data_IF_379852574318
#
_entry.id   IF_379852574318
#
_cell.length_a   1.000
_cell.length_b   1.000
_cell.length_c   1.000
_cell.angle_alpha   90.00
_cell.angle_beta   90.00
_cell.angle_gamma   90.00
#
_symmetry.space_group_name_H-M   'P 1'
#
loop_
_entity.id
_entity.type
_entity.pdbx_description
1 polymer ?
#
# COMPACT_ATOMS: atom_id res chain seq x y z
N UNK A 1 -9.18 20.89 -6.72
CA UNK A 1 -7.58 20.93 -7.24
C UNK A 1 -6.81 19.78 -7.01
N UNK A 2 -6.84 18.67 -7.98
CA UNK A 2 -6.65 17.79 -7.76
C UNK A 2 -5.25 18.06 -9.16
N UNK A 3 -3.98 17.99 -8.86
CA UNK A 3 -2.74 18.05 -10.11
C UNK A 3 -3.08 16.66 -10.40
N UNK A 4 -3.40 16.21 -11.66
CA UNK A 4 -3.11 14.70 -12.59
C UNK A 4 -1.99 14.95 -13.02
N UNK A 5 -0.87 14.13 -12.28
CA UNK A 5 0.16 14.62 -13.11
C UNK A 5 0.20 12.83 -13.98
N UNK A 6 -0.09 13.30 -15.15
CA UNK A 6 0.02 12.85 -16.78
C UNK A 6 1.55 12.03 -16.14
N UNK A 7 1.92 10.98 -16.44
CA UNK A 7 3.21 10.38 -16.12
C UNK A 7 3.44 9.71 -17.41
N UNK A 8 3.71 9.46 -18.26
CA UNK A 8 4.26 8.61 -19.12
C UNK A 8 4.08 7.14 -18.90
N UNK A 9 3.14 6.36 -19.76
CA UNK A 9 2.99 4.87 -19.86
C UNK A 9 4.30 4.64 -20.42
N UNK A 10 5.32 3.78 -19.71
CA UNK A 10 6.19 2.64 -19.96
C UNK A 10 6.18 1.69 -19.12
N UNK A 11 6.02 0.75 -19.71
CA UNK A 11 5.42 -0.81 -18.67
C UNK A 11 7.28 -0.88 -17.71
N UNK A 12 7.11 0.13 -16.77
CA UNK A 12 8.37 -0.41 -15.92
C UNK A 12 9.06 -2.11 -16.21
N UNK A 13 9.89 -2.47 -16.84
CA UNK A 13 10.37 -4.03 -16.37
C UNK A 13 11.18 -4.09 -15.64
N UNK A 14 10.87 -4.33 -14.25
CA UNK A 14 11.34 -3.99 -12.99
C UNK A 14 12.81 -5.18 -12.99
N UNK A 15 14.05 -5.16 -12.66
CA UNK A 15 15.03 -5.90 -12.58
C UNK A 15 14.93 -6.59 -11.86
N UNK A 16 14.55 -8.17 -11.79
CA UNK A 16 14.23 -9.11 -10.59
C UNK A 16 15.53 -9.94 -10.18
N UNK A 17 15.76 -9.63 -9.15
CA UNK A 17 16.55 -11.01 -8.98
C UNK A 17 16.38 -12.26 -9.01
N UNK A 18 17.57 -12.70 -8.30
CA UNK A 18 17.50 -14.65 -8.73
C UNK A 18 16.33 -15.57 -7.65
N UNK A 19 16.08 -14.27 -6.49
CA UNK A 19 14.52 -14.87 -5.71
C UNK A 19 13.43 -14.34 -6.09
N UNK A 20 13.43 -13.30 -7.49
CA UNK A 20 11.92 -13.12 -8.27
C UNK A 20 11.52 -11.48 -7.48
N UNK A 21 12.01 -11.52 -6.51
CA UNK A 21 12.20 -10.01 -6.06
C UNK A 21 12.31 -8.58 -7.08
N UNK A 22 11.77 -7.89 -7.24
CA UNK A 22 12.24 -6.33 -7.78
C UNK A 22 13.51 -5.88 -7.08
N UNK A 23 14.57 -5.49 -7.79
CA UNK A 23 15.58 -5.07 -6.92
C UNK A 23 14.99 -3.33 -6.26
N UNK A 24 15.15 -3.24 -4.93
CA UNK A 24 14.60 -2.11 -3.93
C UNK A 24 15.32 -0.67 -4.64
N UNK A 25 14.79 -0.09 -4.78
CA UNK A 25 15.30 1.53 -5.31
C UNK A 25 15.81 2.02 -4.22
N UNK A 26 17.10 2.63 -4.34
CA UNK A 26 17.62 3.45 -2.97
C UNK A 26 17.24 5.27 -3.04
N UNK A 27 16.32 5.34 -3.38
CA UNK A 27 15.22 6.57 -3.43
C UNK A 27 14.01 6.37 -3.25
N UNK A 28 13.68 7.21 -2.57
CA UNK A 28 12.36 7.97 -2.75
C UNK A 28 11.48 8.17 -3.99
N UNK A 29 10.31 7.89 -4.49
CA UNK A 29 10.02 8.40 -5.67
C UNK A 29 9.16 9.67 -5.19
N UNK A 30 8.62 9.84 -4.05
CA UNK A 30 8.22 11.56 -3.70
C UNK A 30 9.48 12.69 -3.32
N UNK A 31 10.15 12.15 -3.05
CA UNK A 31 11.09 13.68 -2.32
C UNK A 31 12.51 13.22 -2.97
N UNK A 32 13.03 12.22 -3.67
CA UNK A 32 14.22 11.81 -4.43
C UNK A 32 15.25 12.06 -3.04
N UNK A 33 14.93 11.68 -1.97
CA UNK A 33 15.81 11.11 -0.82
C UNK A 33 16.22 10.27 -0.60
N UNK A 34 17.53 9.32 -0.21
CA UNK A 34 17.43 8.52 0.25
C UNK A 34 17.04 7.72 2.06
N UNK A 35 17.72 6.68 2.06
CA UNK A 35 17.64 6.44 3.55
C UNK A 35 18.05 7.23 4.74
N UNK A 36 19.15 8.23 4.16
CA UNK A 36 19.99 8.94 4.88
C UNK A 36 19.42 10.27 5.23
N UNK A 37 18.98 10.47 4.17
CA UNK A 37 17.86 11.99 4.58
C UNK A 37 16.52 11.67 3.58
N UNK A 38 15.19 12.36 4.19
CA UNK A 38 14.04 12.50 3.64
C UNK A 38 14.01 13.90 3.42
N UNK A 39 13.90 14.24 1.89
CA UNK A 39 14.11 15.90 1.58
C UNK A 39 12.72 16.23 1.93
N UNK A 40 11.63 15.58 2.43
CA UNK A 40 10.50 16.54 3.27
C UNK A 40 10.60 17.44 4.74
N UNK A 41 11.27 16.25 5.49
CA UNK A 41 11.14 16.06 6.53
C UNK A 41 12.60 16.60 6.89
N UNK A 42 13.72 16.72 6.22
CA UNK A 42 15.26 16.60 6.41
C UNK A 42 15.71 16.06 7.69
N UNK A 43 15.22 14.40 7.28
CA UNK A 43 15.65 13.26 8.98
C UNK A 43 16.25 12.02 8.06
N UNK A 44 16.82 11.21 8.66
CA UNK A 44 17.23 9.98 8.40
C UNK A 44 16.06 9.42 8.01
N UNK A 45 15.47 8.43 7.47
CA UNK A 45 14.28 7.47 7.24
C UNK A 45 14.44 6.43 6.37
N UNK A 46 13.89 5.04 7.17
CA UNK A 46 14.05 4.19 5.99
C UNK A 46 13.21 4.33 5.00
N UNK A 47 13.75 3.66 3.93
CA UNK A 47 12.60 3.12 2.44
C UNK A 47 11.75 1.88 2.88
N UNK A 48 10.71 2.09 1.99
CA UNK A 48 9.59 0.70 2.12
C UNK A 48 9.87 0.59 0.70
N UNK A 49 9.90 -0.95 0.29
CA UNK A 49 10.34 -0.99 -1.41
C UNK A 49 9.22 -2.00 -2.07
N UNK A 50 8.31 -1.87 -2.86
CA UNK A 50 7.62 -2.27 -3.29
C UNK A 50 8.63 -4.07 -3.80
N UNK A 51 7.72 -5.18 -3.47
CA UNK A 51 8.36 -6.16 -4.07
C UNK A 51 8.59 -6.83 -5.68
N UNK A 52 7.02 -6.24 -6.11
CA UNK A 52 7.01 -6.06 -7.63
C UNK A 52 8.19 -5.51 -8.35
N UNK A 53 8.29 -3.75 -8.13
CA UNK A 53 8.60 -3.57 -9.44
C UNK A 53 10.00 -2.22 -8.72
N UNK A 54 10.07 -2.85 -7.12
CA UNK A 54 11.68 -1.92 -7.01
C UNK A 54 11.57 -0.62 -6.58
N UNK A 55 10.25 0.21 -6.94
CA UNK A 55 9.76 2.03 -6.51
C UNK A 55 9.83 1.92 -4.70
N UNK A 56 10.33 2.91 -4.21
CA UNK A 56 10.78 2.81 -3.03
C UNK A 56 10.29 3.78 -2.12
N UNK A 57 9.88 4.17 -1.10
CA UNK A 57 9.22 5.41 -0.65
C UNK A 57 9.34 5.78 0.54
N UNK A 58 9.68 6.71 1.03
CA UNK A 58 9.77 6.69 2.40
C UNK A 58 8.33 6.63 3.66
N UNK A 59 8.19 6.02 4.73
CA UNK A 59 7.25 6.30 5.67
C UNK A 59 6.17 7.35 5.57
N UNK A 60 6.86 8.22 5.85
CA UNK A 60 6.05 9.55 5.54
C UNK A 60 5.61 10.34 4.98
N UNK A 61 6.53 10.14 3.70
CA UNK A 61 6.28 10.60 2.50
C UNK A 61 4.56 9.49 1.95
N UNK A 62 4.67 8.50 2.11
CA UNK A 62 3.81 7.63 1.69
C UNK A 62 2.57 8.02 2.94
N UNK A 63 2.69 8.52 3.43
CA UNK A 63 1.45 9.06 4.40
C UNK A 63 1.36 7.59 5.37
N UNK A 64 2.10 6.78 5.99
CA UNK A 64 2.11 5.59 6.62
C UNK A 64 1.65 6.00 8.35
N UNK A 65 1.05 5.02 8.46
CA UNK A 65 0.89 5.23 10.34
C UNK A 65 2.52 4.16 10.86
N UNK A 66 2.49 4.25 12.39
CA UNK A 66 2.89 3.15 12.70
C UNK A 66 3.06 1.92 12.62
N UNK A 67 1.61 1.49 13.10
CA UNK A 67 0.76 0.18 12.64
C UNK A 67 1.13 -0.35 11.52
N UNK A 68 1.10 0.47 10.27
CA UNK A 68 0.92 0.24 8.86
C UNK A 68 2.16 0.00 8.42
N UNK A 69 3.04 0.54 8.85
CA UNK A 69 4.56 0.66 8.69
C UNK A 69 5.44 -0.81 9.68
N UNK A 70 4.90 -1.13 10.90
CA UNK A 70 5.12 -2.36 11.20
C UNK A 70 4.27 -3.54 10.50
N UNK A 71 3.13 -3.64 10.23
CA UNK A 71 2.28 -4.34 9.12
C UNK A 71 3.33 -4.89 7.65
N UNK A 72 3.44 -4.17 6.88
CA UNK A 72 3.86 -3.86 5.52
C UNK A 72 5.58 -4.65 5.89
N UNK A 73 6.47 -4.45 6.32
CA UNK A 73 7.73 -4.89 6.63
C UNK A 73 7.36 -6.49 7.29
N UNK A 74 6.49 -7.52 7.20
CA UNK A 74 6.01 -8.73 7.78
C UNK A 74 5.93 -9.47 6.85
N UNK A 75 6.00 -8.52 5.00
CA UNK A 75 5.04 -9.50 4.38
C UNK A 75 5.96 -8.67 2.86
N UNK A 76 5.60 -9.31 1.54
CA UNK A 76 5.91 -8.95 0.13
C UNK A 76 4.62 -7.78 -0.31
N UNK A 77 5.50 -6.52 0.28
CA UNK A 77 4.33 -5.16 -0.05
C UNK A 77 4.28 -5.19 -1.62
N UNK A 78 3.41 -4.39 -2.04
CA UNK A 78 2.98 -3.70 -3.59
C UNK A 78 2.97 -2.57 -3.25
N UNK A 79 3.07 -1.39 -3.80
CA UNK A 79 3.04 -0.21 -4.45
C UNK A 79 1.71 0.21 -5.06
N UNK A 80 0.91 1.02 -5.17
CA UNK A 80 -0.62 1.23 -5.30
C UNK A 80 -0.36 1.10 -6.80
N UNK A 81 0.52 0.89 -7.58
CA UNK A 81 0.76 0.52 -9.13
C UNK A 81 0.71 -0.74 -9.02
N UNK A 82 1.20 -1.83 -8.16
CA UNK A 82 1.20 -3.25 -7.87
C UNK A 82 0.64 -3.65 -7.35
N UNK A 83 -0.28 -3.20 -6.63
CA UNK A 83 -1.49 -3.84 -6.08
C UNK A 83 -2.38 -4.71 -6.42
N UNK A 84 -2.20 -5.96 -5.91
CA UNK A 84 -3.20 -6.75 -5.85
C UNK A 84 -4.21 -7.19 -5.23
N UNK A 85 -5.02 -7.68 -5.55
CA UNK A 85 -6.30 -8.40 -4.22
C UNK A 85 -5.34 -9.69 -3.82
N UNK A 86 -5.74 -9.25 -2.39
CA UNK A 86 -5.14 -10.67 -1.61
C UNK A 86 -6.35 -11.95 -1.79
N UNK A 87 -7.07 -11.76 -2.31
CA UNK A 87 -8.43 -12.94 -1.97
C UNK A 87 -8.05 -13.86 -3.90
N UNK A 88 -8.74 -12.80 -4.97
CA UNK A 88 -8.04 -13.34 -6.18
C UNK A 88 -7.28 -13.17 -6.74
N UNK A 89 -6.10 -12.29 -6.24
CA UNK A 89 -4.78 -12.41 -6.70
C UNK A 89 -4.60 -11.00 -8.04
N UNK A 90 -5.62 -10.52 -8.83
CA UNK A 90 -5.44 -9.67 -10.20
C UNK A 90 -5.64 -8.19 -8.88
N UNK A 91 -5.07 -8.10 -10.32
CA UNK A 91 -5.05 -5.97 -10.20
C UNK A 91 -6.28 -5.22 -11.21
N UNK A 92 -6.77 -6.43 -11.44
CA UNK A 92 -8.05 -5.85 -12.59
C UNK A 92 -9.07 -4.72 -11.42
N UNK A 93 -9.80 -4.34 -12.36
CA UNK A 93 -11.14 -3.14 -11.49
C UNK A 93 -10.70 -2.57 -9.90
N UNK A 94 -9.48 -2.00 -10.39
CA UNK A 94 -8.53 -1.03 -9.67
C UNK A 94 -9.25 0.23 -9.00
N UNK A 95 -10.44 0.27 -9.40
CA UNK A 95 -11.96 1.39 -9.13
C UNK A 95 -12.34 0.91 -7.70
N UNK A 96 -12.47 -0.74 -7.68
CA UNK A 96 -12.98 -1.20 -6.76
C UNK A 96 -11.96 -1.87 -5.74
N UNK A 97 -10.92 -1.46 -5.73
CA UNK A 97 -9.99 -2.34 -4.85
C UNK A 97 -9.51 -1.77 -3.65
N UNK A 98 -9.61 -2.01 -2.85
CA UNK A 98 -9.84 -1.02 -1.46
C UNK A 98 -8.73 -1.58 -0.59
N UNK A 99 -7.93 -0.11 -0.15
CA UNK A 99 -6.44 -0.58 0.69
C UNK A 99 -7.17 -0.86 2.24
N UNK A 100 -6.65 -1.65 2.68
CA UNK A 100 -6.24 -1.40 4.14
C UNK A 100 -5.46 -0.36 5.38
N UNK A 101 -6.53 0.38 5.74
CA UNK A 101 -5.33 1.39 6.48
C UNK A 101 -4.29 0.77 7.51
N UNK A 102 -4.48 -0.20 7.43
CA UNK A 102 -3.75 -1.01 8.99
C UNK A 102 -2.38 -1.65 8.72
N UNK A 103 -2.25 -1.98 7.44
CA UNK A 103 -1.99 -2.89 6.43
C UNK A 103 -1.38 -2.76 5.34
N UNK A 104 -1.99 -1.99 4.20
CA UNK A 104 -2.22 -1.71 3.12
C UNK A 104 -2.50 -2.72 2.23
N UNK A 105 -3.11 -3.77 2.42
CA UNK A 105 -3.70 -4.91 1.40
C UNK A 105 -4.68 -4.44 0.89
N UNK A 106 -4.42 -5.14 -0.53
CA UNK A 106 -5.23 -4.90 -1.42
C UNK A 106 -6.59 -6.19 -1.10
N UNK A 107 -8.05 -5.21 -1.12
CA UNK A 107 -9.12 -6.29 -1.72
C UNK A 107 -10.12 -5.29 -2.44
N UNK A 108 -10.24 -6.60 -3.17
CA UNK A 108 -11.68 -6.00 -4.49
C UNK A 108 -13.01 -6.10 -3.38
N UNK A 109 -13.62 -4.72 -3.41
CA UNK A 109 -14.53 -4.65 -2.32
C UNK A 109 -15.98 -5.81 -2.63
N UNK A 110 -16.01 -6.54 -4.04
CA UNK A 110 -16.74 -7.77 -4.12
C UNK A 110 -16.11 -9.34 -3.69
N UNK A 111 -14.50 -9.37 -3.98
CA UNK A 111 -14.44 -10.42 -2.80
C UNK A 111 -14.38 -10.51 -1.71
N UNK A 112 -14.77 -9.40 -0.66
CA UNK A 112 -15.17 -9.78 0.65
C UNK A 112 -16.22 -10.48 0.58
N UNK A 113 -16.43 -10.80 2.01
CA UNK A 113 -17.39 -12.01 2.51
C UNK A 113 -17.89 -11.28 3.74
N UNK A 114 -19.54 -10.20 3.80
CA UNK A 114 -20.06 -10.42 2.62
C UNK A 114 -19.43 -8.86 2.00
N UNK A 115 -19.66 -9.14 0.51
CA UNK A 115 -19.07 -8.12 -0.56
C UNK A 115 -19.82 -6.73 -0.26
N UNK A 116 -18.72 -5.43 -0.41
CA UNK A 116 -19.77 -4.31 -0.32
C UNK A 116 -19.84 -3.85 -1.70
N UNK A 117 -20.72 -2.99 -2.17
CA UNK A 117 -21.19 -2.21 -3.23
C UNK A 117 -20.28 -1.06 -3.08
N UNK A 118 -20.26 0.03 -2.28
CA UNK A 118 -19.81 0.82 -2.16
C UNK A 118 -18.16 1.07 -1.14
N UNK A 119 -17.18 1.75 -1.44
CA UNK A 119 -16.05 2.41 -0.61
C UNK A 119 -16.57 3.23 0.65
N UNK A 120 -16.03 1.97 2.14
CA UNK A 120 -16.35 2.83 3.24
C UNK A 120 -16.41 4.34 3.40
N UNK A 121 -17.15 4.96 4.09
CA UNK A 121 -17.23 6.32 4.59
C UNK A 121 -16.15 5.79 5.88
N UNK A 122 -14.80 6.42 5.58
CA UNK A 122 -13.97 6.66 6.85
C UNK A 122 -13.19 5.68 6.59
N UNK A 123 -12.32 5.06 7.60
CA UNK A 123 -11.25 4.00 7.72
C UNK A 123 -11.83 2.53 7.96
N UNK A 124 -11.14 1.89 6.61
CA UNK A 124 -11.48 0.31 6.61
C UNK A 124 -10.04 -0.58 6.75
N UNK A 125 -10.13 -1.97 7.45
CA UNK A 125 -9.30 -2.88 8.14
C UNK A 125 -9.94 -3.94 7.29
N UNK A 126 -8.99 -4.92 6.91
CA UNK A 126 -9.05 -6.07 6.36
C UNK A 126 -9.24 -7.04 7.65
N UNK A 127 -9.64 -8.37 7.02
CA UNK A 127 -10.25 -9.54 8.41
C UNK A 127 -8.74 -9.62 8.74
N UNK A 128 -7.48 -10.03 8.36
CA UNK A 128 -6.64 -10.18 9.14
C UNK A 128 -6.05 -8.99 9.95
N UNK A 129 -6.24 -7.53 9.53
CA UNK A 129 -6.07 -6.44 10.80
C UNK A 129 -6.75 -6.75 11.95
N UNK A 130 -8.40 -7.01 11.63
CA UNK A 130 -9.30 -7.34 12.98
C UNK A 130 -9.17 -8.74 13.85
N UNK A 131 -8.32 -9.46 13.14
CA UNK A 131 -8.27 -10.83 14.07
C UNK A 131 -6.78 -10.60 14.55
N UNK A 132 -5.65 -9.78 14.14
CA UNK A 132 -4.96 -9.41 15.00
C UNK A 132 -4.85 -8.14 15.89
N UNK A 133 -5.36 -7.42 15.58
CA UNK A 133 -4.95 -5.65 16.29
C UNK A 133 -6.44 -5.91 17.22
N UNK A 134 -7.78 -6.66 17.05
CA UNK A 134 -8.97 -6.78 17.86
C UNK A 134 -9.54 -5.11 17.83
N UNK A 135 -9.43 -4.41 18.95
CA UNK A 135 -9.83 -3.14 19.48
C UNK A 135 -9.20 -2.29 18.85
N UNK A 136 -7.61 -2.56 18.53
CA UNK A 136 -7.00 -1.63 17.59
C UNK A 136 -6.92 -1.32 16.40
N UNK A 137 -7.58 -2.19 15.89
CA UNK A 137 -7.78 -2.57 14.45
C UNK A 137 -8.53 -0.55 13.96
N UNK A 138 -8.51 -0.28 12.86
CA UNK A 138 -8.92 1.14 12.07
C UNK A 138 -10.45 0.20 11.72
N UNK A 139 -11.72 0.39 12.89
CA UNK A 139 -12.34 -0.38 12.79
C UNK A 139 -13.66 0.71 11.89
N UNK A 140 -14.11 0.16 10.43
CA UNK A 140 -14.94 0.21 10.03
C UNK A 140 -16.61 0.15 10.42
N UNK A 141 -17.48 1.33 11.13
CA UNK A 141 -18.80 1.07 11.47
C UNK A 141 -19.59 0.84 10.12
N UNK A 142 -20.22 -0.53 10.20
CA UNK A 142 -21.38 -0.73 9.21
C UNK A 142 -22.65 -0.13 10.17
N UNK A 143 -22.46 1.36 9.71
CA UNK A 143 -24.19 1.35 10.41
C UNK A 143 -24.98 0.49 9.44
N UNK A 144 -25.38 -0.96 9.90
CA UNK A 144 -26.97 -1.48 9.88
C UNK A 144 -27.83 -2.02 10.60
N UNK A 145 -28.27 -1.04 11.62
CA UNK A 145 -29.30 -2.01 12.16
C UNK A 145 -30.81 -2.35 11.03
#
# INVERSE_FOLDING_TARGET
MPFFFFSFFFPHLAKKGPDGLALPNNYCDFCLGDSKINKKTSQPEELVSCSDCGRSGHPSCLQFTAVMMAAVKTYRWQCIECKCCNICGTSENDDQLLFCDDCDRGYHMYCLSPPMAEPPEGSWSCHLCLDLLKDKASIYQNQNS
#
